data_IF_485346211366
#
_entry.id   IF_485346211366
#
_cell.length_a   1.000
_cell.length_b   1.000
_cell.length_c   1.000
_cell.angle_alpha   90.00
_cell.angle_beta   90.00
_cell.angle_gamma   90.00
#
_symmetry.space_group_name_H-M   'P 1'
#
loop_
_entity.id
_entity.type
_entity.pdbx_description
1 polymer ?
#
# COMPACT_ATOMS: atom_id res chain seq x y z
N UNK A 1 2.68 33.40 5.08
CA UNK A 1 1.79 32.65 5.22
C UNK A 1 1.97 31.05 5.08
N UNK A 2 1.53 30.30 6.07
CA UNK A 2 2.23 28.80 6.14
C UNK A 2 1.77 27.96 7.04
N UNK A 3 0.02 28.80 7.65
CA UNK A 3 -0.70 27.77 8.65
C UNK A 3 -1.76 26.78 8.02
N UNK A 4 -1.37 26.72 6.49
CA UNK A 4 -2.61 26.61 6.06
C UNK A 4 -1.83 25.14 5.08
N UNK A 5 -1.24 25.01 4.77
CA UNK A 5 0.01 24.10 4.43
C UNK A 5 -0.23 22.14 4.50
N UNK A 6 -0.80 22.47 5.59
CA UNK A 6 -1.32 20.43 5.81
C UNK A 6 -2.46 20.32 5.46
N UNK A 7 -3.82 21.57 5.30
CA UNK A 7 -4.44 21.31 4.62
C UNK A 7 -4.50 20.81 2.82
N UNK A 8 -3.31 21.20 2.14
CA UNK A 8 -3.40 20.72 0.69
C UNK A 8 -2.25 19.33 0.79
N UNK A 9 -2.78 18.39 0.34
CA UNK A 9 -2.93 17.26 -0.76
C UNK A 9 -1.39 17.00 -0.86
N UNK A 10 -0.07 16.74 -0.22
CA UNK A 10 0.75 16.49 -0.77
C UNK A 10 1.14 15.66 -1.48
N UNK A 11 1.57 16.02 -3.00
CA UNK A 11 1.68 14.54 -3.92
C UNK A 11 2.95 14.03 -3.17
N UNK A 12 2.78 12.74 -3.87
CA UNK A 12 3.64 11.66 -3.12
C UNK A 12 3.16 10.14 -3.89
N UNK A 13 4.10 8.99 -3.15
CA UNK A 13 3.81 7.39 -3.50
C UNK A 13 3.15 6.90 -2.41
N UNK A 14 2.16 6.29 -2.90
CA UNK A 14 1.34 5.07 -1.79
C UNK A 14 1.83 4.01 -2.02
N UNK A 15 2.31 3.41 -1.51
CA UNK A 15 1.88 1.11 -0.99
C UNK A 15 0.65 0.84 -0.43
N UNK A 16 0.31 0.49 -1.89
CA UNK A 16 -1.02 0.13 -1.43
C UNK A 16 -0.92 -1.49 -0.52
N UNK A 17 0.37 -2.27 -0.60
CA UNK A 17 0.76 -3.44 0.12
C UNK A 17 1.11 -3.20 1.45
N UNK A 18 1.54 -1.85 1.79
CA UNK A 18 1.78 -1.87 3.19
C UNK A 18 0.76 -0.93 3.91
N UNK A 19 -0.14 0.11 2.94
CA UNK A 19 -0.90 1.14 3.35
C UNK A 19 -0.29 2.46 4.14
N UNK A 20 0.64 2.75 3.28
CA UNK A 20 1.83 3.60 3.79
C UNK A 20 2.10 4.83 2.39
N UNK A 21 2.41 6.06 2.90
CA UNK A 21 2.79 7.20 2.00
C UNK A 21 4.27 7.53 2.78
N UNK A 22 5.25 8.01 1.06
CA UNK A 22 6.17 8.28 0.50
C UNK A 22 6.23 9.92 0.20
N UNK A 23 6.93 10.49 0.97
CA UNK A 23 6.65 12.10 0.33
C UNK A 23 7.53 12.22 -1.02
N UNK A 24 8.85 10.94 -1.30
CA UNK A 24 9.36 11.22 -2.61
C UNK A 24 9.64 9.72 -3.16
N UNK A 25 10.06 9.44 -4.54
CA UNK A 25 10.41 8.51 -5.38
C UNK A 25 11.53 7.34 -4.40
N UNK A 26 12.57 8.18 -4.03
CA UNK A 26 13.77 7.24 -3.34
C UNK A 26 13.30 6.72 -2.45
N UNK A 27 12.18 7.38 -1.49
CA UNK A 27 12.39 6.62 0.03
C UNK A 27 10.87 5.79 -0.41
N UNK A 28 10.32 5.30 -1.32
CA UNK A 28 9.18 3.96 -1.61
C UNK A 28 9.87 3.30 -2.45
N UNK A 29 11.14 3.69 -3.33
CA UNK A 29 12.10 2.60 -3.79
C UNK A 29 13.10 1.81 -2.83
N UNK A 30 13.10 2.65 -1.18
CA UNK A 30 14.25 1.74 -0.03
C UNK A 30 13.20 1.20 0.26
N UNK A 31 11.64 1.12 0.06
CA UNK A 31 10.69 0.78 1.21
C UNK A 31 10.23 -0.34 0.18
N UNK A 32 9.89 -0.32 -1.37
CA UNK A 32 9.66 -1.84 -1.64
C UNK A 32 11.05 -2.84 -2.12
N UNK A 33 12.12 -2.70 -1.02
CA UNK A 33 13.23 -4.07 -0.65
C UNK A 33 13.26 -4.27 0.23
N UNK A 34 12.01 -3.84 1.13
CA UNK A 34 12.32 -3.94 2.59
C UNK A 34 11.34 -5.81 2.57
N UNK A 35 12.85 -6.54 3.81
CA UNK A 35 11.61 -8.21 4.07
C UNK A 35 10.23 -7.86 4.43
N UNK A 36 10.01 -6.50 5.09
CA UNK A 36 8.50 -6.56 5.21
C UNK A 36 7.29 -6.36 4.03
N UNK A 37 8.03 -5.35 2.80
CA UNK A 37 7.14 -5.18 1.76
C UNK A 37 7.05 -6.80 1.09
N UNK A 38 8.11 -7.50 1.09
CA UNK A 38 8.00 -8.93 0.50
C UNK A 38 7.03 -9.76 1.09
N UNK A 39 6.79 -9.98 2.32
CA UNK A 39 6.42 -10.76 3.22
C UNK A 39 4.81 -10.28 2.92
N UNK A 40 4.15 -8.96 2.85
CA UNK A 40 3.47 -8.33 2.66
C UNK A 40 2.27 -8.62 1.75
N UNK A 41 3.04 -8.59 0.51
CA UNK A 41 3.40 -9.06 -0.82
C UNK A 41 2.43 -10.74 -0.85
N UNK A 42 3.39 -11.48 0.29
CA UNK A 42 3.00 -12.60 -0.11
C UNK A 42 1.30 -13.04 0.47
N UNK A 43 1.71 -12.46 2.15
CA UNK A 43 0.24 -12.49 2.46
C UNK A 43 -0.99 -11.81 2.15
N UNK A 44 -0.65 -10.82 0.74
CA UNK A 44 -1.62 -10.42 0.54
C UNK A 44 -2.42 -11.19 -0.68
N UNK A 45 -1.20 -12.07 -1.24
CA UNK A 45 -1.42 -12.92 -2.45
C UNK A 45 -2.37 -14.01 -2.27
N UNK A 46 -2.13 -14.69 -0.47
CA UNK A 46 -2.52 -15.88 0.32
C UNK A 46 -4.31 -14.78 0.72
N UNK A 47 -4.34 -13.93 0.81
CA UNK A 47 -5.63 -13.19 0.74
C UNK A 47 -6.53 -13.20 -0.27
N UNK A 48 -5.94 -12.89 -1.42
CA UNK A 48 -6.56 -12.82 -2.23
C UNK A 48 -7.24 -14.72 -2.94
N UNK A 49 -6.35 -15.20 -2.69
CA UNK A 49 -5.98 -16.85 -2.97
C UNK A 49 -7.49 -17.38 -1.92
N UNK A 50 -7.45 -16.99 -0.93
CA UNK A 50 -8.67 -17.33 0.42
C UNK A 50 -9.78 -16.66 -0.04
N UNK A 51 -9.74 -16.13 -1.01
CA UNK A 51 -11.21 -14.98 -1.02
C UNK A 51 -12.04 -15.20 -2.43
N UNK A 52 -10.78 -15.51 -3.73
CA UNK A 52 -11.73 -15.93 -4.39
C UNK A 52 -12.20 -17.16 -4.48
N UNK A 53 -12.33 -17.84 -3.53
CA UNK A 53 -12.69 -19.16 -3.00
C UNK A 53 -14.12 -18.74 -2.81
N UNK A 54 -15.00 -17.55 -2.70
CA UNK A 54 -15.93 -16.81 -1.54
C UNK A 54 -17.22 -16.75 -3.02
N UNK A 55 -16.47 -16.75 -3.95
CA UNK A 55 -18.08 -15.94 -4.65
C UNK A 55 -19.34 -17.02 -5.83
N UNK A 56 -19.12 -18.44 -5.04
CA UNK A 56 -19.99 -19.24 -5.81
C UNK A 56 -20.62 -19.73 -4.46
N UNK A 57 -21.21 -19.57 -3.42
CA UNK A 57 -22.49 -19.51 -3.02
C UNK A 57 -23.54 -18.22 -2.46
N UNK A 58 -23.94 -17.88 -3.80
CA UNK A 58 -25.14 -17.06 -3.50
C UNK A 58 -25.39 -16.54 -4.79
N UNK A 59 -26.19 -17.59 -5.53
CA UNK A 59 -27.30 -17.79 -6.36
C UNK A 59 -27.42 -19.42 -6.97
#
# INVERSE_FOLDING_TARGET
SSDLDYLLPKAGFFCQICSLFYANETSVRRHCKTPLHQHNMEVGLELLWTGMGREHRDR
#
